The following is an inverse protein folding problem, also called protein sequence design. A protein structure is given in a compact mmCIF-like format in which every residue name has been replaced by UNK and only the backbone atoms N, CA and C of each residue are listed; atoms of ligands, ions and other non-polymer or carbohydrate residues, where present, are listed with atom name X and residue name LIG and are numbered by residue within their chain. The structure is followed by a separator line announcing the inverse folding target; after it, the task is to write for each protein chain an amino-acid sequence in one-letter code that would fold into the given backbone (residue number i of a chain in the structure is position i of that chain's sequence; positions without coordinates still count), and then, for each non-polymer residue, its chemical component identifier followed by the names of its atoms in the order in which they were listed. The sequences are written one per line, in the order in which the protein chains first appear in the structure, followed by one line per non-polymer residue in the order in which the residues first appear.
data_IF_916371955908
#
_entry.id   IF_916371955908
#
_cell.length_a   1.000
_cell.length_b   1.000
_cell.length_c   1.000
_cell.angle_alpha   90.00
_cell.angle_beta   90.00
_cell.angle_gamma   90.00
#
_symmetry.space_group_name_H-M   'P 1'
#
loop_
_entity.id
_entity.type
_entity.pdbx_description
1 polymer ?
#
# COMPACT_ATOMS: atom_id res chain seq x y z
N UNK A 1 8.05 17.86 -19.12
CA UNK A 1 8.50 17.08 -17.94
C UNK A 1 7.73 17.39 -16.38
N UNK A 2 6.82 16.31 -15.86
CA UNK A 2 6.46 16.56 -14.71
C UNK A 2 7.13 16.19 -13.57
N UNK A 3 8.06 16.64 -13.61
CA UNK A 3 9.74 16.02 -12.99
C UNK A 3 8.33 15.57 -10.91
N UNK A 4 7.72 16.45 -10.56
CA UNK A 4 7.09 16.73 -9.38
C UNK A 4 5.84 15.10 -9.07
N UNK A 5 5.14 14.59 -10.78
CA UNK A 5 4.48 14.04 -10.73
C UNK A 5 4.87 12.78 -10.64
N UNK A 6 6.54 12.40 -11.35
CA UNK A 6 7.31 11.29 -11.58
C UNK A 6 7.10 11.14 -10.03
N UNK A 7 7.95 11.81 -9.18
CA UNK A 7 8.51 11.68 -8.16
C UNK A 7 7.54 11.06 -7.14
N UNK A 8 6.06 11.67 -6.94
CA UNK A 8 5.00 11.65 -6.45
C UNK A 8 4.59 9.95 -6.62
N UNK A 9 4.20 9.64 -8.05
CA UNK A 9 3.76 8.42 -8.66
C UNK A 9 5.00 7.34 -8.12
N UNK A 10 6.32 7.47 -8.10
CA UNK A 10 7.48 6.54 -7.90
C UNK A 10 7.40 6.53 -6.32
N UNK A 11 7.09 7.15 -5.64
CA UNK A 11 7.32 7.40 -4.16
C UNK A 11 6.10 6.38 -3.42
N UNK A 12 4.49 6.91 -3.81
CA UNK A 12 3.52 6.17 -3.32
C UNK A 12 3.22 4.70 -4.20
N UNK A 13 3.88 4.60 -5.07
CA UNK A 13 3.91 3.35 -5.59
C UNK A 13 4.89 2.34 -4.87
N UNK A 14 6.17 2.75 -4.66
CA UNK A 14 7.01 1.79 -3.64
C UNK A 14 6.76 2.03 -2.33
N UNK A 15 5.60 2.78 -1.53
CA UNK A 15 5.37 2.56 -0.38
C UNK A 15 4.63 1.27 -0.71
N UNK A 16 3.43 1.19 -1.64
CA UNK A 16 2.32 0.31 -1.29
C UNK A 16 2.61 -0.89 -1.79
N UNK A 17 3.97 -0.91 -2.64
CA UNK A 17 4.62 -2.13 -2.76
C UNK A 17 5.55 -3.21 -2.00
N UNK A 18 6.32 -2.11 -1.34
CA UNK A 18 6.84 -2.35 0.13
C UNK A 18 5.83 -2.84 1.23
N UNK A 19 4.99 -2.49 1.16
CA UNK A 19 4.22 -2.60 1.85
C UNK A 19 3.34 -3.99 1.66
N UNK A 20 3.16 -4.15 0.92
CA UNK A 20 2.55 -5.80 0.27
C UNK A 20 4.29 -6.97 0.10
N UNK A 21 5.57 -6.70 -0.36
CA UNK A 21 6.45 -7.34 -0.60
C UNK A 21 6.76 -7.72 1.01
N UNK A 22 7.45 -7.09 1.66
CA UNK A 22 8.56 -6.59 3.28
C UNK A 22 7.02 -5.49 4.09
N UNK A 23 6.15 -6.36 4.33
CA UNK A 23 5.15 -5.79 5.43
C UNK A 23 6.16 -5.68 7.11
N UNK A 24 7.06 -6.85 7.23
CA UNK A 24 8.20 -6.60 8.11
C UNK A 24 8.89 -5.53 8.49
N UNK A 25 9.31 -4.76 6.88
CA UNK A 25 10.17 -3.35 7.47
C UNK A 25 9.07 -2.14 7.80
N UNK A 26 8.01 -1.87 7.83
CA UNK A 26 6.65 -1.38 8.54
C UNK A 26 6.47 -1.96 10.06
N UNK A 27 6.92 -3.13 10.80
CA UNK A 27 6.37 -3.20 12.10
C UNK A 27 8.17 -3.69 12.59
N UNK A 28 9.22 -3.09 11.92
CA UNK A 28 11.18 -3.20 12.58
C UNK A 28 10.67 -2.90 14.03
N UNK A 29 10.37 -2.04 14.48
CA UNK A 29 10.15 -1.52 15.95
C UNK A 29 9.94 -2.53 16.83
N UNK A 30 9.20 -3.69 16.42
CA UNK A 30 8.65 -5.15 17.53
C UNK A 30 10.02 -5.97 17.06
N UNK A 31 10.85 -6.06 15.53
CA UNK A 31 11.85 -6.84 15.56
C UNK A 31 13.24 -7.17 16.49
N UNK A 32 13.88 -8.00 16.91
CA UNK A 32 15.06 -7.55 17.81
C UNK A 32 16.01 -7.66 16.77
N UNK A 33 16.96 -7.14 17.31
CA UNK A 33 18.30 -7.05 16.55
C UNK A 33 19.06 -8.20 16.54
N UNK A 34 19.93 -8.00 15.27
CA UNK A 34 20.78 -9.31 15.22
C UNK A 34 21.72 -9.36 16.76
N UNK A 35 22.10 -8.35 17.64
CA UNK A 35 22.23 -8.65 18.99
C UNK A 35 21.12 -8.59 19.97
N UNK A 36 20.14 -9.37 19.88
CA UNK A 36 19.40 -9.78 20.56
C UNK A 36 19.10 -8.21 21.69
N UNK A 37 19.04 -7.16 21.29
CA UNK A 37 18.90 -5.75 21.42
C UNK A 37 17.54 -5.28 20.54
N UNK A 38 15.91 -4.62 21.43
CA UNK A 38 15.08 -3.73 20.60
C UNK A 38 15.57 -2.70 20.00
N UNK A 39 15.58 -2.93 19.17
CA UNK A 39 16.05 -1.71 17.99
C UNK A 39 15.03 -0.48 17.93
N UNK A 40 16.05 0.67 19.20
CA UNK A 40 15.08 1.59 18.92
C UNK A 40 15.05 2.51 18.29
N UNK A 41 14.57 2.55 16.67
CA UNK A 41 14.73 3.12 15.52
C UNK A 41 13.25 3.29 15.41
N UNK A 42 12.48 4.64 15.01
CA UNK A 42 11.22 4.52 14.68
C UNK A 42 11.39 4.03 12.88
N UNK A 43 10.13 3.25 12.89
CA UNK A 43 10.09 2.52 11.84
C UNK A 43 10.21 3.33 10.05
N UNK A 44 9.23 4.65 10.49
CA UNK A 44 9.26 5.72 9.29
C UNK A 44 10.58 6.24 8.55
N UNK A 45 11.88 5.88 9.61
CA UNK A 45 13.45 6.43 9.23
C UNK A 45 13.91 5.00 8.27
N UNK A 46 13.45 3.90 8.30
CA UNK A 46 13.46 3.11 7.55
C UNK A 46 12.39 2.87 6.01
N UNK A 47 11.11 2.86 6.44
CA UNK A 47 10.04 2.70 5.19
C UNK A 47 10.08 4.09 4.10
N UNK A 48 10.25 5.48 5.01
CA UNK A 48 10.35 6.42 4.16
C UNK A 48 11.50 6.39 2.48
N UNK A 49 13.09 6.06 3.24
CA UNK A 49 14.04 6.20 2.41
C UNK A 49 13.71 5.04 1.42
N UNK A 50 13.28 3.65 1.87
CA UNK A 50 13.02 2.53 1.34
C UNK A 50 11.86 2.13 -0.07
N UNK A 51 10.78 3.04 0.77
CA UNK A 51 9.65 3.13 -0.27
C UNK A 51 10.10 4.16 -1.32
N UNK A 52 10.90 5.33 -1.52
CA UNK A 52 11.22 6.56 -1.95
C UNK A 52 12.17 5.16 -2.98
N UNK A 53 13.12 4.67 -3.10
CA UNK A 53 14.66 4.18 -3.56
C UNK A 53 13.45 2.71 -4.45
N UNK A 54 12.64 1.75 -3.63
CA UNK A 54 12.05 1.32 -4.35
C UNK A 54 11.38 1.65 -5.88
N UNK A 55 10.40 2.45 -5.19
CA UNK A 55 9.39 3.14 -6.50
C UNK A 55 10.66 3.88 -7.31
N UNK A 56 11.43 4.42 -6.93
CA UNK A 56 11.88 5.23 -7.69
C UNK A 56 12.48 4.73 -9.33
N UNK A 57 13.33 3.30 -8.34
CA UNK A 57 14.08 2.25 -9.65
C UNK A 57 13.09 1.06 -9.91
N UNK A 58 11.69 1.11 -9.68
CA UNK A 58 10.92 0.15 -10.19
C UNK A 58 10.23 1.14 -11.29
N UNK A 59 10.15 2.25 -11.24
CA UNK A 59 9.27 3.28 -12.52
C UNK A 59 10.66 3.67 -13.29
N UNK A 60 11.74 4.13 -12.94
CA UNK A 60 12.55 3.95 -13.92
C UNK A 60 13.33 2.81 -14.65
N UNK A 61 12.96 1.76 -14.01
CA UNK A 61 13.09 0.35 -15.00
C UNK A 61 12.36 0.12 -15.97
N UNK A 62 11.12 0.41 -15.36
CA UNK A 62 9.99 0.09 -16.52
C UNK A 62 9.84 1.36 -17.55
N UNK A 63 10.44 2.51 -17.16
CA UNK A 63 10.44 3.23 -17.93
C UNK A 63 11.49 3.11 -19.60
N UNK A 64 12.43 2.71 -18.78
CA UNK A 64 13.95 2.13 -19.76
C UNK A 64 13.48 1.05 -19.92
N UNK A 65 13.01 0.17 -20.20
CA UNK A 65 12.33 -1.24 -20.81
C UNK A 65 11.58 -0.60 -21.69
N UNK A 66 10.34 -0.10 -21.33
CA UNK A 66 9.29 0.47 -22.65
C UNK A 66 9.70 1.47 -23.85
N UNK A 67 11.20 2.11 -22.88
CA UNK A 67 11.52 3.20 -24.00
C UNK A 67 12.20 1.81 -24.71
N UNK A 68 12.60 0.76 -24.60
CA UNK A 68 13.52 -0.01 -25.32
C UNK A 68 12.77 -0.53 -26.24
N UNK A 69 11.52 -1.32 -25.35
CA UNK A 69 10.84 -2.14 -26.52
C UNK A 69 9.52 -0.52 -27.86
N UNK A 70 9.87 0.43 -27.80
CA UNK A 70 9.47 1.49 -28.67
C UNK A 70 10.63 2.34 -28.63
N UNK A 71 11.80 1.64 -29.18
CA UNK A 71 13.10 2.32 -29.60
C UNK A 71 13.12 2.67 -31.42
N UNK A 72 11.72 1.98 -32.02
CA UNK A 72 12.32 2.44 -33.20
C UNK A 72 10.67 3.78 -33.65
N UNK A 73 10.46 4.00 -32.22
CA UNK A 73 9.51 5.00 -32.60
C UNK A 73 10.33 6.19 -32.61
N UNK A 74 9.54 7.79 -32.98
CA UNK A 74 10.33 8.72 -33.15
C UNK A 74 10.54 9.76 -31.65
N UNK A 75 9.68 9.06 -30.71
CA UNK A 75 9.80 9.89 -29.37
C UNK A 75 9.67 8.43 -28.33
N UNK A 76 10.83 7.58 -28.28
CA UNK A 76 10.73 5.96 -27.05
C UNK A 76 10.98 6.99 -25.53
N UNK A 77 11.82 7.34 -25.65
CA UNK A 77 11.53 8.29 -23.82
C UNK A 77 9.96 8.92 -23.47
N UNK A 78 9.18 8.96 -24.22
CA UNK A 78 7.96 9.38 -23.87
C UNK A 78 6.61 8.03 -23.97
N UNK A 79 6.99 7.41 -25.14
CA UNK A 79 6.35 6.39 -24.37
C UNK A 79 6.66 5.38 -23.40
N UNK A 80 7.90 5.27 -23.32
CA UNK A 80 8.22 4.58 -22.06
C UNK A 80 7.58 5.29 -21.02
N UNK A 81 8.00 6.62 -20.05
CA UNK A 81 7.19 7.22 -19.45
C UNK A 81 5.94 7.26 -19.68
N UNK A 82 4.82 7.51 -20.67
CA UNK A 82 3.41 6.53 -20.59
C UNK A 82 3.35 5.59 -19.80
N UNK A 83 3.76 4.48 -20.31
CA UNK A 83 3.77 3.31 -19.99
C UNK A 83 4.02 3.17 -18.72
N UNK A 84 5.00 3.37 -18.20
CA UNK A 84 4.92 3.62 -16.12
C UNK A 84 4.06 4.27 -15.36
N UNK A 85 3.79 5.89 -16.29
CA UNK A 85 2.83 6.15 -15.34
C UNK A 85 1.59 5.62 -15.37
N UNK A 86 0.83 4.70 -16.39
CA UNK A 86 -0.47 4.31 -16.84
C UNK A 86 0.03 2.81 -15.31
N UNK A 87 0.90 2.30 -15.60
CA UNK A 87 1.43 0.97 -14.94
C UNK A 87 1.38 0.81 -13.95
N UNK A 88 2.00 2.17 -12.87
CA UNK A 88 2.30 2.59 -11.23
C UNK A 88 0.73 2.52 -10.87
N UNK A 89 0.52 3.61 -11.82
CA UNK A 89 -1.22 4.32 -11.96
C UNK A 89 -2.11 3.42 -11.38
N UNK A 90 -2.58 2.74 -12.14
CA UNK A 90 -3.50 1.35 -11.92
C UNK A 90 -2.75 0.63 -10.87
N UNK A 91 -1.60 0.18 -10.38
CA UNK A 91 -1.22 -0.40 -9.25
C UNK A 91 -1.21 0.13 -8.51
N UNK A 92 -1.59 1.13 -7.87
CA UNK A 92 -1.55 2.38 -6.93
C UNK A 92 -3.41 2.06 -6.57
N UNK A 93 -4.21 2.64 -7.67
CA UNK A 93 -5.70 2.23 -7.58
C UNK A 93 -6.10 1.02 -6.89
N UNK A 94 -5.45 0.02 -8.35
CA UNK A 94 -6.00 -1.17 -7.17
C UNK A 94 -5.74 -1.47 -5.72
N UNK A 95 -4.70 -1.26 -5.06
CA UNK A 95 -4.59 -1.04 -3.71
C UNK A 95 -5.41 -1.07 -3.16
N UNK A 96 -5.28 0.81 -3.14
CA UNK A 96 -6.60 1.93 -2.60
C UNK A 96 -7.66 1.05 -2.69
N UNK A 97 -7.92 0.46 -3.98
CA UNK A 97 -9.65 0.23 -3.63
C UNK A 97 -9.92 -1.13 -3.20
N UNK A 98 -8.50 -2.26 -3.08
CA UNK A 98 -8.87 -3.04 -1.91
C UNK A 98 -8.56 -2.56 -0.59
N UNK A 99 -7.93 -2.49 -0.08
CA UNK A 99 -7.42 -1.43 1.17
C UNK A 99 -8.61 -1.16 1.79
N UNK A 100 -9.52 -0.21 0.89
CA UNK A 100 -10.94 0.62 1.44
C UNK A 100 -12.12 -0.67 1.46
N UNK A 101 -11.91 -1.37 0.70
CA UNK A 101 -13.13 -2.60 0.63
C UNK A 101 -13.03 -3.39 2.09
N UNK A 102 -11.53 -3.87 2.34
CA UNK A 102 -11.53 -4.64 3.24
C UNK A 102 -11.94 -4.13 4.74
N UNK A 103 -11.49 -2.36 4.65
CA UNK A 103 -11.81 -1.58 5.99
C UNK A 103 -13.73 -1.59 6.00
N UNK A 104 -14.41 -1.55 4.67
CA UNK A 104 -15.80 -1.23 4.77
C UNK A 104 -16.33 -2.77 5.25
N UNK A 105 -16.11 -4.35 4.78
CA UNK A 105 -16.05 -5.21 5.05
C UNK A 105 -16.17 -5.34 6.58
N UNK A 106 -14.79 -5.34 7.20
CA UNK A 106 -14.87 -5.31 8.31
C UNK A 106 -15.54 -4.23 9.39
N UNK A 107 -15.77 -3.42 9.08
CA UNK A 107 -16.60 -2.62 9.42
C UNK A 107 -18.17 -3.19 9.46
N UNK A 108 -18.64 -3.34 8.39
CA UNK A 108 -19.80 -3.90 8.54
C UNK A 108 -20.54 -5.38 9.15
N UNK A 109 -19.36 -6.25 9.23
CA UNK A 109 -19.35 -7.70 10.06
C UNK A 109 -19.26 -7.38 11.45
N UNK A 110 -18.69 -6.21 11.94
CA UNK A 110 -18.71 -5.64 13.39
C UNK A 110 -20.01 -4.91 13.77
N UNK A 111 -20.52 -3.86 12.79
CA UNK A 111 -21.81 -3.07 13.12
C UNK A 111 -22.75 -4.55 13.04
N UNK A 112 -22.82 -5.77 12.43
CA UNK A 112 -23.63 -6.43 12.34
C UNK A 112 -23.91 -7.36 13.38
N UNK A 113 -22.45 -7.56 14.11
CA UNK A 113 -22.46 -8.31 15.43
C UNK A 113 -22.63 -7.41 16.53
N UNK A 114 -22.31 -6.58 16.39
CA UNK A 114 -23.01 -5.78 17.77
C UNK A 114 -24.75 -5.63 17.60
N UNK A 115 -25.37 -5.29 16.56
CA UNK A 115 -26.29 -5.36 16.24
C UNK A 115 -26.93 -6.43 17.01
N UNK A 116 -26.82 -8.32 16.34
CA UNK A 116 -27.18 -9.11 17.01
C UNK A 116 -26.98 -9.60 18.57
N UNK A 117 -25.57 -9.23 19.35
CA UNK A 117 -25.40 -9.11 20.54
C UNK A 117 -25.89 -7.88 21.45
N UNK A 118 -26.90 -7.15 20.92
CA UNK A 118 -27.76 -6.13 21.73
C UNK A 118 -29.18 -6.76 21.61
N UNK A 119 -29.48 -7.29 20.34
CA UNK A 119 -31.05 -8.14 20.73
C UNK A 119 -30.87 -9.35 21.26
N UNK A 120 -30.38 -10.15 21.58
CA UNK A 120 -30.11 -10.79 22.57
C UNK A 120 -30.22 -10.69 23.62
N UNK A 121 -29.64 -9.74 24.27
CA UNK A 121 -29.54 -9.17 25.76
C UNK A 121 -30.83 -8.10 26.01
N UNK A 122 -31.48 -8.04 24.78
CA UNK A 122 -32.72 -7.26 25.15
C UNK A 122 -34.17 -7.99 25.16
N UNK A 123 -33.60 -9.23 24.65
CA UNK A 123 -34.52 -10.44 24.69
C UNK A 123 -34.66 -10.80 26.03
N UNK A 124 -33.54 -11.36 26.19
CA UNK A 124 -32.94 -12.21 27.40
C UNK A 124 -33.82 -11.49 28.57
N UNK A 125 -33.60 -9.76 28.72
CA UNK A 125 -33.84 -9.09 29.85
C UNK A 125 -35.72 -9.05 29.99
N UNK A 126 -36.41 -9.24 29.00
CA UNK A 126 -37.27 -9.20 28.87
C UNK A 126 -38.35 -10.50 29.58
N UNK A 127 -37.24 -11.58 29.43
CA UNK A 127 -37.76 -13.15 29.88
C UNK A 127 -37.57 -13.44 31.39
N UNK A 128 -37.21 -12.11 32.04
CA UNK A 128 -36.89 -12.39 33.43
C UNK A 128 -37.53 -11.52 34.34
N UNK A 129 -38.34 -10.16 33.59
CA UNK A 129 -39.71 -9.68 34.53
C UNK A 129 -41.28 -10.40 33.89
N UNK A 130 -41.18 -12.06 33.55
CA UNK A 130 -42.68 -12.39 33.28
C UNK A 130 -42.34 -13.58 34.47
#
# INVERSE_FOLDING_TARGET
MIGLLYIAIAWISGYVILKQLLPSIFDFSKSLSLTGKQVKLPAWAVTLPASYLVGTLLVTWTTYISAYLFRTSGKPMLYGNIAAFSIFSLIIIYFITKDIRNVVTTFKSTISGIRNSSFLKLTSLRFYMF
#
